data_IF_911590042743
#
_entry.id   IF_911590042743
#
_cell.length_a   1.000
_cell.length_b   1.000
_cell.length_c   1.000
_cell.angle_alpha   90.00
_cell.angle_beta   90.00
_cell.angle_gamma   90.00
#
_symmetry.space_group_name_H-M   'P 1'
#
loop_
_entity.id
_entity.type
_entity.pdbx_description
1 polymer ?
#
# COMPACT_ATOMS: atom_id res chain seq x y z
N UNK A 1 5.11 -11.25 -28.40
CA UNK A 1 5.79 -11.94 -27.13
C UNK A 1 4.92 -11.95 -26.21
N UNK A 2 3.78 -11.81 -26.30
CA UNK A 2 2.48 -11.70 -25.36
C UNK A 2 1.70 -12.42 -25.65
N UNK A 3 1.42 -12.94 -26.62
CA UNK A 3 0.41 -14.15 -26.74
C UNK A 3 0.46 -15.86 -26.22
N UNK A 4 1.91 -15.60 -25.55
CA UNK A 4 1.85 -17.54 -25.02
C UNK A 4 2.30 -17.37 -23.55
N UNK A 5 1.91 -16.26 -22.88
CA UNK A 5 1.62 -16.21 -21.36
C UNK A 5 0.15 -15.74 -20.76
N UNK A 6 -0.70 -15.45 -21.56
CA UNK A 6 -2.07 -14.83 -21.16
C UNK A 6 -2.97 -16.70 -21.01
N UNK A 7 -2.34 -17.99 -20.94
CA UNK A 7 -3.05 -19.40 -21.27
C UNK A 7 -3.74 -18.82 -19.75
N UNK A 8 -4.95 -19.11 -19.67
CA UNK A 8 -6.02 -19.22 -18.70
C UNK A 8 -6.23 -20.49 -18.80
N UNK A 9 -6.34 -21.43 -18.03
CA UNK A 9 -7.25 -22.90 -18.30
C UNK A 9 -8.57 -22.53 -18.29
N UNK A 10 -9.37 -24.02 -18.98
CA UNK A 10 -10.75 -23.94 -19.29
C UNK A 10 -11.07 -23.59 -17.76
N UNK A 11 -10.71 -23.07 -16.63
CA UNK A 11 -11.28 -22.69 -15.74
C UNK A 11 -11.17 -21.37 -15.35
N UNK A 12 -10.34 -20.87 -15.89
CA UNK A 12 -9.90 -19.80 -15.79
C UNK A 12 -8.53 -19.01 -14.99
N UNK A 13 -8.15 -20.45 -14.54
CA UNK A 13 -6.82 -19.81 -13.83
C UNK A 13 -5.40 -19.85 -14.55
N UNK A 14 -4.77 -18.70 -14.16
CA UNK A 14 -3.51 -18.13 -15.33
C UNK A 14 -2.45 -18.88 -15.23
N UNK A 15 -2.10 -19.47 -16.17
CA UNK A 15 -0.43 -20.25 -15.86
C UNK A 15 -0.02 -19.67 -15.71
N UNK A 16 0.57 -18.33 -15.47
CA UNK A 16 1.59 -17.89 -15.07
C UNK A 16 1.49 -16.25 -14.29
N UNK A 17 0.36 -16.81 -12.88
CA UNK A 17 0.07 -15.48 -12.01
C UNK A 17 0.90 -14.20 -11.69
N UNK A 18 2.35 -14.62 -11.31
CA UNK A 18 3.28 -14.32 -11.48
C UNK A 18 3.73 -13.16 -12.72
N UNK A 19 3.94 -13.65 -13.96
CA UNK A 19 4.24 -12.59 -14.51
C UNK A 19 2.71 -11.62 -15.19
N UNK A 20 1.66 -11.98 -15.34
CA UNK A 20 0.70 -11.39 -14.97
C UNK A 20 0.09 -10.05 -14.12
N UNK A 21 0.92 -10.59 -12.61
CA UNK A 21 0.87 -10.07 -11.52
C UNK A 21 1.74 -8.63 -12.13
N UNK A 22 2.95 -8.97 -12.05
CA UNK A 22 3.99 -8.34 -12.54
C UNK A 22 3.91 -7.19 -13.65
N UNK A 23 3.16 -7.82 -14.73
CA UNK A 23 2.59 -6.69 -15.74
C UNK A 23 1.76 -5.23 -15.59
N UNK A 24 0.78 -6.02 -14.63
CA UNK A 24 -0.47 -5.14 -14.35
C UNK A 24 0.60 -4.30 -12.81
N UNK A 25 0.77 -4.91 -12.63
CA UNK A 25 2.13 -4.26 -11.19
C UNK A 25 2.60 -2.77 -12.38
N UNK A 26 3.32 -3.07 -13.26
CA UNK A 26 4.83 -2.47 -13.42
C UNK A 26 4.20 -1.61 -14.87
N UNK A 27 2.94 -2.10 -15.57
CA UNK A 27 2.09 -1.38 -16.97
C UNK A 27 2.16 0.44 -16.55
N UNK A 28 2.08 0.80 -15.23
CA UNK A 28 1.88 2.16 -15.06
C UNK A 28 3.17 3.20 -15.66
N UNK A 29 4.18 2.84 -15.35
CA UNK A 29 5.61 3.31 -15.92
C UNK A 29 5.83 3.30 -17.44
N UNK A 30 5.42 2.62 -18.54
CA UNK A 30 4.77 2.20 -19.53
C UNK A 30 3.91 2.93 -20.60
N UNK A 31 2.42 3.09 -20.06
CA UNK A 31 1.26 3.23 -20.79
C UNK A 31 -0.19 3.53 -19.44
N UNK A 32 -0.24 4.48 -19.28
CA UNK A 32 -1.71 5.15 -18.51
C UNK A 32 -2.35 3.70 -18.26
N UNK A 33 -3.12 3.57 -16.99
CA UNK A 33 -3.84 2.36 -16.96
C UNK A 33 -4.96 2.71 -17.89
N UNK A 34 -5.57 3.91 -17.71
CA UNK A 34 -7.11 4.24 -18.80
C UNK A 34 -6.72 3.94 -20.25
N UNK A 35 -5.41 3.64 -20.92
CA UNK A 35 -5.27 3.80 -22.04
C UNK A 35 -5.05 1.82 -21.98
N UNK A 36 -4.39 1.63 -21.38
CA UNK A 36 -3.90 -0.01 -21.53
C UNK A 36 -5.56 -0.73 -21.23
N UNK A 37 -6.38 -0.28 -20.19
CA UNK A 37 -8.00 -0.47 -20.33
C UNK A 37 -8.65 -0.73 -21.35
N UNK A 38 -8.52 0.65 -22.05
CA UNK A 38 -9.36 0.88 -23.78
C UNK A 38 -8.55 0.12 -24.40
N UNK A 39 -7.97 -0.04 -24.29
CA UNK A 39 -7.33 -1.06 -25.59
C UNK A 39 -7.49 -3.12 -24.95
N UNK A 40 -7.37 -3.20 -24.38
CA UNK A 40 -7.80 -4.34 -24.00
C UNK A 40 -9.34 -4.70 -24.47
N UNK A 41 -10.34 -3.90 -23.96
CA UNK A 41 -11.78 -3.56 -24.52
C UNK A 41 -11.89 -3.41 -26.25
N UNK A 42 -10.92 -2.93 -26.12
CA UNK A 42 -11.35 -2.61 -27.64
C UNK A 42 -10.78 -4.17 -28.55
N UNK A 43 -10.12 -4.37 -28.18
CA UNK A 43 -9.37 -6.12 -28.43
C UNK A 43 -10.37 -7.08 -27.89
N UNK A 44 -11.66 -7.27 -27.35
CA UNK A 44 -12.13 -7.94 -26.66
C UNK A 44 -13.28 -7.99 -27.96
N UNK A 45 -13.42 -6.52 -28.72
CA UNK A 45 -14.53 -6.38 -29.37
C UNK A 45 -14.34 -6.46 -30.82
N UNK A 46 -13.44 -6.44 -31.57
CA UNK A 46 -12.64 -6.96 -32.47
C UNK A 46 -12.99 -8.03 -33.52
N UNK A 47 -14.14 -8.26 -34.60
CA UNK A 47 -14.53 -8.92 -35.37
C UNK A 47 -14.04 -10.27 -35.07
N UNK A 48 -12.21 -10.17 -35.37
CA UNK A 48 -10.95 -11.48 -35.74
C UNK A 48 -11.03 -11.90 -34.15
N UNK A 49 -11.31 -11.69 -33.08
CA UNK A 49 -11.38 -11.83 -31.80
C UNK A 49 -12.07 -12.87 -31.12
N UNK A 50 -11.43 -14.29 -31.31
CA UNK A 50 -11.93 -15.60 -30.76
C UNK A 50 -12.34 -15.16 -29.83
N UNK A 51 -13.87 -16.37 -29.27
CA UNK A 51 -14.65 -16.87 -28.29
C UNK A 51 -13.33 -17.32 -27.28
N UNK A 52 -12.23 -17.69 -26.97
CA UNK A 52 -11.39 -18.19 -26.30
C UNK A 52 -10.90 -16.89 -25.88
N UNK A 53 -10.17 -15.69 -26.96
CA UNK A 53 -9.52 -14.80 -26.34
C UNK A 53 -9.94 -13.62 -26.11
N UNK A 54 -11.82 -13.23 -26.01
CA UNK A 54 -12.04 -12.81 -25.23
C UNK A 54 -12.53 -12.71 -24.20
N UNK A 55 -12.73 -14.65 -23.68
CA UNK A 55 -12.71 -14.89 -22.34
C UNK A 55 -11.76 -14.57 -21.46
N UNK A 56 -10.17 -14.84 -22.35
CA UNK A 56 -8.93 -14.41 -21.80
C UNK A 56 -8.63 -12.99 -21.19
N UNK A 57 -9.32 -12.39 -22.25
CA UNK A 57 -9.48 -11.09 -21.94
C UNK A 57 -10.39 -10.31 -20.61
N UNK A 58 -11.36 -10.49 -20.63
CA UNK A 58 -12.33 -10.79 -19.69
C UNK A 58 -12.02 -11.22 -18.21
N UNK A 59 -11.42 -12.35 -18.11
CA UNK A 59 -10.59 -13.11 -17.12
C UNK A 59 -9.24 -11.71 -16.09
N UNK A 60 -8.69 -11.42 -17.42
CA UNK A 60 -7.61 -10.91 -17.34
C UNK A 60 -7.94 -9.19 -16.52
N UNK A 61 -9.14 -8.84 -16.96
CA UNK A 61 -9.79 -7.32 -16.58
C UNK A 61 -10.45 -8.12 -15.01
N UNK A 62 -11.16 -9.10 -15.16
CA UNK A 62 -11.39 -9.15 -13.57
C UNK A 62 -10.35 -9.48 -12.24
N UNK A 63 -9.28 -10.23 -12.52
CA UNK A 63 -8.20 -10.15 -12.27
C UNK A 63 -7.71 -8.90 -11.64
N UNK A 64 -7.46 -8.27 -12.60
CA UNK A 64 -6.72 -7.12 -12.44
C UNK A 64 -7.60 -5.61 -11.78
N UNK A 65 -8.59 -6.04 -11.69
CA UNK A 65 -9.69 -5.08 -10.69
C UNK A 65 -9.66 -5.67 -9.29
N UNK A 66 -9.84 -7.04 -8.79
CA UNK A 66 -9.73 -7.89 -8.00
C UNK A 66 -8.39 -7.64 -7.17
N UNK A 67 -7.31 -7.58 -8.29
CA UNK A 67 -6.24 -7.45 -7.37
C UNK A 67 -5.50 -5.77 -7.03
N UNK A 68 -6.35 -5.01 -7.84
CA UNK A 68 -5.66 -3.56 -8.17
C UNK A 68 -6.73 -2.89 -8.23
N UNK A 69 -7.97 -2.73 -7.26
CA UNK A 69 -8.68 -1.62 -7.50
C UNK A 69 -8.54 -0.20 -8.09
N UNK A 70 -8.62 -0.08 -9.26
CA UNK A 70 -8.10 1.48 -9.85
C UNK A 70 -10.13 2.16 -9.59
N UNK A 71 -9.71 3.39 -9.09
CA UNK A 71 -10.85 4.45 -9.33
C UNK A 71 -10.70 4.96 -11.05
N UNK A 72 -10.15 5.18 -11.20
CA UNK A 72 -10.26 5.50 -13.28
C UNK A 72 -10.93 4.92 -13.52
N UNK A 73 -10.40 3.58 -13.56
CA UNK A 73 -11.12 2.38 -14.61
C UNK A 73 -12.56 1.94 -14.29
N UNK A 74 -13.19 2.41 -13.16
CA UNK A 74 -14.95 2.38 -12.73
C UNK A 74 -15.73 3.63 -13.17
N UNK A 75 -14.87 5.04 -13.09
CA UNK A 75 -15.72 5.87 -13.81
C UNK A 75 -15.22 5.81 -15.58
N UNK A 76 -14.28 5.18 -15.81
CA UNK A 76 -14.51 4.82 -17.49
C UNK A 76 -15.45 3.69 -18.27
N UNK A 77 -15.31 2.75 -17.23
CA UNK A 77 -16.56 2.05 -17.15
C UNK A 77 -17.87 2.69 -17.13
N UNK A 78 -18.33 3.61 -16.09
CA UNK A 78 -19.72 4.11 -16.26
C UNK A 78 -19.54 5.20 -16.96
N UNK A 79 -18.73 5.37 -17.47
CA UNK A 79 -18.76 7.01 -18.94
C UNK A 79 -19.33 6.41 -20.00
N UNK A 80 -18.75 4.94 -20.45
CA UNK A 80 -18.87 4.47 -22.08
C UNK A 80 -20.22 3.93 -21.70
N UNK A 81 -21.19 3.34 -20.73
CA UNK A 81 -22.27 3.18 -20.83
C UNK A 81 -23.30 2.76 -22.28
N UNK A 82 -22.16 1.69 -22.48
CA UNK A 82 -23.26 0.31 -23.34
C UNK A 82 -23.26 -0.65 -22.30
N UNK A 83 -24.43 -1.30 -22.77
CA UNK A 83 -24.99 -2.43 -21.57
C UNK A 83 -24.38 -3.38 -22.23
N UNK A 84 -23.48 -3.56 -23.18
CA UNK A 84 -22.60 -4.63 -23.54
C UNK A 84 -21.64 -4.46 -22.20
N UNK A 85 -21.05 -3.92 -21.83
CA UNK A 85 -19.76 -3.70 -21.35
C UNK A 85 -19.99 -3.95 -20.15
N UNK A 86 -21.06 -3.59 -18.98
CA UNK A 86 -21.89 -4.28 -17.99
C UNK A 86 -21.84 -5.37 -17.08
N UNK A 87 -22.19 -6.28 -18.21
CA UNK A 87 -22.53 -7.62 -18.17
C UNK A 87 -21.15 -8.49 -18.15
N UNK A 88 -20.34 -8.11 -18.43
CA UNK A 88 -18.98 -8.91 -18.62
C UNK A 88 -17.49 -8.66 -17.36
N UNK A 89 -18.17 -7.27 -16.53
CA UNK A 89 -17.67 -6.89 -15.33
C UNK A 89 -18.47 -6.59 -14.46
N UNK A 90 -18.53 -7.45 -13.29
CA UNK A 90 -19.50 -6.79 -12.33
C UNK A 90 -18.66 -5.82 -11.41
N UNK A 91 -18.85 -4.63 -11.53
CA UNK A 91 -18.65 -3.69 -11.26
C UNK A 91 -18.50 -3.26 -9.51
N UNK A 92 -20.26 -3.67 -9.01
CA UNK A 92 -20.17 -4.07 -7.88
C UNK A 92 -19.91 -4.61 -6.66
N UNK A 93 -19.11 -5.64 -7.05
CA UNK A 93 -18.03 -6.80 -6.73
C UNK A 93 -17.13 -6.26 -5.98
N UNK A 94 -16.54 -5.46 -6.49
CA UNK A 94 -15.15 -4.77 -6.19
C UNK A 94 -15.05 -3.94 -4.35
N UNK A 95 -14.17 -4.81 -3.63
CA UNK A 95 -14.26 -4.11 -2.52
C UNK A 95 -14.10 -2.86 -2.57
N UNK A 96 -14.54 -1.74 -2.34
CA UNK A 96 -13.66 -0.65 -2.01
C UNK A 96 -13.24 -0.25 -1.15
N UNK A 97 -11.86 -0.51 -1.36
CA UNK A 97 -10.68 -0.16 -0.34
C UNK A 97 -10.67 1.24 0.15
N UNK A 98 -11.27 2.17 -0.89
CA UNK A 98 -11.10 3.42 -0.50
C UNK A 98 -11.68 4.23 1.28
N UNK A 99 -12.01 3.63 1.82
CA UNK A 99 -12.47 3.60 3.00
C UNK A 99 -11.34 3.22 3.80
N UNK A 100 -10.92 2.47 3.83
CA UNK A 100 -9.13 2.15 4.46
C UNK A 100 -8.50 3.41 4.30
N UNK A 101 -8.22 3.59 3.06
CA UNK A 101 -7.31 4.76 2.78
C UNK A 101 -8.13 5.84 2.80
N UNK A 102 -8.63 6.45 4.09
CA UNK A 102 -9.35 7.75 4.03
C UNK A 102 -8.84 8.10 5.45
N UNK A 103 -7.83 9.09 5.20
CA UNK A 103 -7.06 9.87 5.20
C UNK A 103 -8.03 11.09 7.00
N UNK A 104 -7.82 9.63 8.01
CA UNK A 104 -8.18 10.24 9.55
C UNK A 104 -8.16 11.62 10.06
N UNK A 105 -9.10 12.54 9.88
CA UNK A 105 -9.09 14.09 10.12
C UNK A 105 -8.64 14.28 11.30
N UNK A 106 -7.41 15.27 11.48
CA UNK A 106 -7.02 15.54 13.20
C UNK A 106 -7.90 16.84 13.65
N UNK A 107 -9.02 15.52 14.46
CA UNK A 107 -9.52 16.55 15.32
C UNK A 107 -8.85 17.81 16.33
N UNK A 108 -8.40 19.34 15.90
CA UNK A 108 -7.59 20.20 16.71
C UNK A 108 -8.22 20.08 18.59
N UNK A 109 -7.17 19.37 19.08
CA UNK A 109 -8.03 18.92 20.31
C UNK A 109 -6.81 20.14 21.12
N UNK A 110 -7.75 21.31 21.28
CA UNK A 110 -7.24 22.59 21.67
C UNK A 110 -7.15 22.31 23.56
N UNK A 111 -6.11 20.89 23.85
CA UNK A 111 -5.89 20.74 25.18
C UNK A 111 -4.23 20.87 25.53
N UNK A 112 -4.05 22.00 26.19
CA UNK A 112 -2.13 22.46 26.58
C UNK A 112 -1.46 20.60 26.51
N UNK A 113 -0.98 20.22 25.73
CA UNK A 113 -0.26 18.61 25.94
C UNK A 113 1.00 19.33 26.50
N UNK A 114 0.45 18.72 28.27
CA UNK A 114 1.79 18.07 28.96
C UNK A 114 1.43 17.16 29.53
N UNK A 115 0.73 15.91 29.15
CA UNK A 115 0.25 15.02 30.17
C UNK A 115 1.14 13.82 29.50
N UNK A 116 1.74 13.30 28.00
CA UNK A 116 2.48 12.47 27.91
C UNK A 116 3.48 12.27 28.48
N UNK A 117 4.08 13.34 29.15
CA UNK A 117 5.68 13.27 29.59
C UNK A 117 5.96 12.28 31.02
N UNK A 118 4.68 12.27 31.72
CA UNK A 118 4.74 10.97 33.20
C UNK A 118 4.89 9.50 32.90
N UNK A 119 3.70 9.04 31.36
CA UNK A 119 3.79 8.06 30.99
C UNK A 119 5.31 6.91 30.61
N UNK A 120 5.95 8.13 29.82
CA UNK A 120 6.76 7.59 28.78
C UNK A 120 8.32 7.15 30.02
N UNK A 121 8.79 7.42 31.21
CA UNK A 121 9.66 7.15 32.03
C UNK A 121 9.38 5.63 32.79
N UNK A 122 7.86 5.19 32.79
CA UNK A 122 7.88 3.79 32.96
C UNK A 122 7.58 3.44 32.03
N UNK A 123 7.45 3.34 31.09
CA UNK A 123 6.64 2.69 29.48
C UNK A 123 8.20 1.43 29.71
N UNK A 124 8.06 -0.12 29.69
CA UNK A 124 9.11 -0.64 28.59
C UNK A 124 9.40 -0.28 27.56
N UNK A 125 10.85 -0.80 27.49
CA UNK A 125 11.54 -0.52 25.92
C UNK A 125 11.12 -1.52 24.78
N UNK A 126 10.52 -2.60 25.10
CA UNK A 126 10.20 -3.92 24.43
C UNK A 126 8.05 -3.25 24.12
N UNK A 127 7.63 -2.91 25.02
CA UNK A 127 6.37 -2.59 24.97
C UNK A 127 6.64 -0.90 24.09
N UNK A 128 6.83 -0.24 24.40
CA UNK A 128 7.22 1.16 22.99
C UNK A 128 7.53 0.71 21.97
N UNK A 129 8.00 -0.35 21.62
CA UNK A 129 8.99 -0.98 20.46
C UNK A 129 7.60 -1.37 19.68
N UNK A 130 6.79 -2.48 20.45
CA UNK A 130 6.06 -2.77 19.94
C UNK A 130 4.90 -1.45 19.44
N UNK A 131 4.73 -0.93 20.51
CA UNK A 131 3.47 0.29 19.77
C UNK A 131 4.03 1.28 18.55
N UNK A 132 5.32 1.64 18.57
CA UNK A 132 5.79 1.83 17.22
C UNK A 132 5.86 1.36 16.09
N UNK A 133 6.28 -0.25 16.03
CA UNK A 133 6.25 -0.49 15.39
C UNK A 133 4.36 -0.89 14.40
N UNK A 134 3.61 -1.09 15.74
CA UNK A 134 2.08 -1.13 15.10
C UNK A 134 1.79 -0.11 14.19
N UNK A 135 2.16 1.07 14.98
CA UNK A 135 1.44 2.85 14.73
C UNK A 135 2.58 2.47 13.07
N UNK A 136 3.67 2.33 12.90
CA UNK A 136 4.33 2.18 11.53
C UNK A 136 3.78 1.33 10.29
N UNK A 137 3.28 0.29 10.49
CA UNK A 137 2.84 -0.75 10.52
C UNK A 137 1.60 -0.42 9.65
N UNK A 138 0.25 -0.23 10.62
CA UNK A 138 -0.79 0.46 10.41
C UNK A 138 -0.68 1.56 9.16
N UNK A 139 -0.06 2.28 9.14
CA UNK A 139 0.39 3.59 8.17
C UNK A 139 0.66 2.93 6.74
N UNK A 140 2.24 2.58 6.69
CA UNK A 140 2.68 1.53 5.49
C UNK A 140 1.52 0.51 4.82
N UNK A 141 0.86 -0.48 5.81
CA UNK A 141 -0.23 -0.90 5.29
C UNK A 141 -1.55 -0.11 4.06
N UNK A 142 -1.60 1.46 4.32
CA UNK A 142 -2.42 1.95 3.38
C UNK A 142 -1.59 2.80 2.24
N UNK A 143 -0.37 2.38 1.98
CA UNK A 143 0.85 3.03 1.01
C UNK A 143 0.12 1.57 -0.26
N UNK A 144 0.42 2.08 -1.59
CA UNK A 144 -0.49 1.76 -2.67
C UNK A 144 0.93 1.94 -3.68
N UNK A 145 0.94 0.84 -4.66
CA UNK A 145 1.95 0.44 -5.65
C UNK A 145 1.72 2.31 -6.50
N UNK A 146 0.27 2.80 -6.58
CA UNK A 146 0.19 4.21 -7.41
C UNK A 146 1.26 4.82 -6.28
N UNK A 147 1.03 5.03 -5.18
CA UNK A 147 1.54 6.21 -3.87
C UNK A 147 3.00 6.23 -4.70
N UNK A 148 3.96 4.94 -4.66
CA UNK A 148 5.31 4.75 -5.43
C UNK A 148 5.45 5.52 -6.57
N UNK A 149 4.70 4.76 -7.70
CA UNK A 149 4.90 5.45 -8.78
C UNK A 149 4.95 6.84 -9.01
N UNK A 150 3.53 7.10 -8.42
CA UNK A 150 3.87 8.97 -8.35
C UNK A 150 4.69 9.72 -7.78
N UNK A 151 5.56 9.00 -6.83
CA UNK A 151 6.71 9.37 -6.30
C UNK A 151 7.91 9.65 -6.45
N UNK A 152 8.02 8.79 -7.40
CA UNK A 152 9.29 8.04 -8.15
C UNK A 152 9.19 9.17 -8.95
N UNK A 153 7.90 9.61 -10.12
CA UNK A 153 8.26 9.99 -11.13
C UNK A 153 8.00 11.65 -10.79
N UNK A 154 7.55 12.25 -9.76
CA UNK A 154 8.10 13.44 -9.45
C UNK A 154 9.39 13.84 -8.30
N UNK A 155 9.66 13.02 -7.54
CA UNK A 155 10.91 13.06 -7.06
C UNK A 155 10.14 13.41 -5.67
N UNK A 156 9.01 13.65 -5.43
CA UNK A 156 8.79 14.36 -4.21
C UNK A 156 7.15 13.52 -4.28
N UNK A 157 6.54 14.10 -2.70
CA UNK A 157 4.90 13.51 -2.75
C UNK A 157 4.27 14.84 -3.27
N UNK A 158 3.43 14.43 -4.61
CA UNK A 158 2.88 15.28 -5.36
C UNK A 158 1.17 14.74 -5.02
N UNK A 159 0.15 15.53 -4.67
CA UNK A 159 -0.63 14.99 -4.36
C UNK A 159 -1.20 13.53 -4.10
N UNK A 160 -0.53 13.14 -2.60
CA UNK A 160 -0.27 11.98 -2.34
C UNK A 160 -0.47 11.84 -1.04
N UNK A 161 -1.36 12.26 -0.42
CA UNK A 161 -1.81 12.49 0.70
C UNK A 161 -1.51 11.06 2.46
N UNK A 162 -1.45 9.78 1.51
CA UNK A 162 -0.92 8.27 2.16
C UNK A 162 0.25 8.97 2.27
N UNK A 163 1.57 9.15 1.39
CA UNK A 163 2.57 8.74 1.55
C UNK A 163 3.09 10.08 2.09
N UNK A 164 2.45 11.20 2.38
CA UNK A 164 2.72 12.54 2.63
C UNK A 164 2.61 12.09 4.50
N UNK A 165 1.26 11.45 5.28
CA UNK A 165 1.49 10.79 6.31
C UNK A 165 1.92 10.08 6.42
N UNK A 166 2.29 9.10 5.97
CA UNK A 166 3.54 8.11 6.21
C UNK A 166 4.92 8.95 6.71
N UNK A 167 5.25 9.71 5.80
CA UNK A 167 6.58 10.48 5.99
C UNK A 167 5.93 11.43 7.53
N UNK A 168 5.30 11.63 7.09
CA UNK A 168 5.11 12.87 8.55
C UNK A 168 5.05 11.86 10.20
N UNK A 169 4.69 10.63 10.16
CA UNK A 169 4.49 9.98 11.25
C UNK A 169 5.91 9.61 11.12
N UNK A 170 7.12 9.00 10.75
CA UNK A 170 8.05 8.65 10.52
C UNK A 170 8.99 10.31 11.75
N UNK A 171 8.95 11.28 10.65
CA UNK A 171 9.32 12.85 10.74
C UNK A 171 9.07 12.88 12.49
N UNK A 172 7.65 13.01 12.81
CA UNK A 172 6.65 12.90 13.95
C UNK A 172 7.35 12.32 15.37
N UNK A 173 7.51 11.05 14.91
CA UNK A 173 8.51 10.16 15.70
C UNK A 173 9.64 10.57 16.10
N UNK A 174 10.75 10.62 15.22
CA UNK A 174 11.62 11.09 15.19
C UNK A 174 12.17 12.79 15.61
N UNK A 175 11.03 13.46 15.97
CA UNK A 175 10.78 14.90 16.52
C UNK A 175 10.68 14.30 17.74
N UNK A 176 9.43 13.96 18.25
CA UNK A 176 9.27 13.15 19.82
C UNK A 176 10.12 12.80 20.58
N UNK A 177 10.85 12.10 19.63
CA UNK A 177 12.37 11.26 20.37
C UNK A 177 13.11 12.57 21.02
N UNK A 178 13.53 13.17 20.01
CA UNK A 178 14.17 14.42 19.93
C UNK A 178 13.22 15.61 21.55
N UNK A 179 12.66 15.84 21.09
CA UNK A 179 11.91 16.53 22.43
C UNK A 179 11.56 15.62 23.84
N UNK A 180 11.78 14.33 23.68
CA UNK A 180 12.12 13.47 24.85
C UNK A 180 12.76 13.45 25.70
N UNK A 181 14.27 13.65 24.96
CA UNK A 181 15.26 14.29 24.87
C UNK A 181 15.84 15.71 25.56
N UNK A 182 15.32 16.60 24.67
CA UNK A 182 15.92 17.75 25.81
C UNK A 182 14.60 18.40 26.26
N UNK A 183 14.04 17.46 26.82
CA UNK A 183 12.41 18.08 28.27
C UNK A 183 13.07 17.50 29.34
N UNK A 184 14.38 17.07 29.27
CA UNK A 184 15.22 16.50 30.59
C UNK A 184 16.20 17.79 30.91
N UNK A 185 16.15 18.17 32.32
CA UNK A 185 17.22 19.19 32.74
C UNK A 185 18.54 18.71 32.48
N UNK A 186 19.12 18.06 32.99
CA UNK A 186 20.41 17.35 33.32
C UNK A 186 20.98 16.69 32.19
N UNK A 187 22.37 16.61 32.13
CA UNK A 187 23.05 16.27 31.29
C UNK A 187 22.63 14.49 31.36
N UNK A 188 22.66 13.83 32.32
CA UNK A 188 22.68 12.65 33.78
C UNK A 188 20.77 12.08 32.74
N UNK A 189 19.76 12.81 32.60
CA UNK A 189 18.83 12.58 32.70
C UNK A 189 18.54 12.34 30.80
N UNK A 190 19.23 13.30 30.43
CA UNK A 190 19.18 12.85 28.74
C UNK A 190 19.66 11.77 28.67
N UNK A 191 21.23 11.16 28.75
CA UNK A 191 21.54 10.25 28.62
C UNK A 191 20.99 8.83 28.78
N UNK A 192 20.31 8.97 30.30
CA UNK A 192 19.35 7.92 30.25
C UNK A 192 18.51 7.92 29.49
N UNK A 193 17.58 9.17 28.59
CA UNK A 193 16.29 8.72 27.81
C UNK A 193 16.69 8.10 26.58
N UNK A 194 18.14 8.95 26.10
CA UNK A 194 18.86 8.08 24.78
C UNK A 194 19.18 6.71 25.08
N UNK A 195 19.85 6.29 26.51
CA UNK A 195 19.97 4.93 26.16
C UNK A 195 18.96 3.79 26.29
N UNK A 196 17.78 4.89 27.39
CA UNK A 196 16.18 3.47 26.45
C UNK A 196 15.91 3.63 25.46
N UNK A 197 15.93 4.90 24.72
CA UNK A 197 15.41 4.75 23.12
C UNK A 197 16.63 3.76 22.22
N UNK A 198 17.96 3.51 22.77
CA UNK A 198 18.65 3.35 22.04
C UNK A 198 18.60 0.84 22.12
N UNK A 199 17.70 1.26 23.35
CA UNK A 199 17.10 -0.22 23.68
C UNK A 199 15.97 -0.36 22.93
N UNK A 200 15.00 0.51 22.88
CA UNK A 200 13.76 0.55 22.15
C UNK A 200 14.39 0.04 20.90
N UNK A 201 14.94 0.30 20.05
CA UNK A 201 15.58 0.37 18.31
C UNK A 201 16.09 -0.68 18.39
N UNK A 202 16.75 -1.68 19.42
CA UNK A 202 17.47 -2.48 19.29
C UNK A 202 16.66 -3.63 19.61
N UNK A 203 15.67 -3.72 20.17
CA UNK A 203 14.14 -4.55 20.38
C UNK A 203 13.31 -4.63 19.11
N UNK A 204 13.28 -3.16 18.33
CA UNK A 204 12.55 -2.95 17.27
C UNK A 204 13.56 -4.11 16.43
N UNK A 205 14.62 -4.09 16.01
CA UNK A 205 15.70 -3.90 14.75
C UNK A 205 15.87 -5.72 15.12
N UNK A 206 16.04 -6.70 16.38
CA UNK A 206 16.27 -7.62 16.46
C UNK A 206 15.09 -8.55 16.40
N UNK A 207 13.61 -8.03 16.66
CA UNK A 207 12.35 -8.39 16.40
C UNK A 207 12.02 -8.73 15.12
N UNK A 208 12.67 -8.04 14.05
CA UNK A 208 12.15 -8.29 12.74
C UNK A 208 13.62 -9.09 12.21
N UNK A 209 14.07 -9.21 12.85
CA UNK A 209 15.50 -10.18 11.98
C UNK A 209 15.01 -11.52 12.46
N UNK A 210 14.97 -11.91 14.08
CA UNK A 210 14.11 -12.87 14.57
C UNK A 210 13.36 -13.26 13.88
N UNK A 211 11.79 -12.92 13.57
CA UNK A 211 11.48 -13.41 12.58
C UNK A 211 11.27 -13.48 11.00
N UNK A 212 12.37 -12.93 10.38
CA UNK A 212 12.72 -13.12 8.82
C UNK A 212 13.68 -14.40 9.20
N UNK A 213 14.46 -14.84 10.32
CA UNK A 213 14.89 -15.88 10.34
C UNK A 213 14.22 -17.23 10.86
N UNK A 214 12.72 -16.90 11.14
CA UNK A 214 12.13 -18.22 11.60
C UNK A 214 10.74 -18.94 9.82
N UNK A 215 10.79 -17.30 9.35
CA UNK A 215 10.45 -17.69 7.77
C UNK A 215 11.33 -18.55 6.53
N UNK A 216 12.36 -18.63 6.86
CA UNK A 216 13.17 -19.40 6.10
C UNK A 216 13.63 -20.50 6.59
N UNK A 217 12.96 -21.07 8.11
CA UNK A 217 13.18 -22.51 8.74
C UNK A 217 11.95 -23.55 7.65
N UNK A 218 10.82 -22.82 7.72
CA UNK A 218 9.77 -23.52 7.21
C UNK A 218 9.38 -24.24 5.34
N UNK A 219 10.80 -23.72 4.81
CA UNK A 219 11.51 -24.03 3.31
C UNK A 219 12.08 -24.86 2.90
N UNK A 220 12.25 -25.94 3.89
CA UNK A 220 13.44 -26.98 3.82
C UNK A 220 12.90 -28.08 4.02
#
# INVERSE_FOLDING_TARGET
MIDSSLVADEKGTLKDATLVRMFIMMHPWYTPSTELANKLVLKSQEESCTAERRSRIVHLLKYWISEFPMKEFKELLSTEGDESHSKLIDIESVPSYEWKRQVTQRVPSVSKKRKMSLLFDHLDSSELAEHLTFLEYKSFCKILFQDYHSFVMHGCTVDNPILERFITLFNSVSQWIQLMVLSKPTAQQRALVISHFIRVAQVGLHGLWSSVSETNCDSS
#
